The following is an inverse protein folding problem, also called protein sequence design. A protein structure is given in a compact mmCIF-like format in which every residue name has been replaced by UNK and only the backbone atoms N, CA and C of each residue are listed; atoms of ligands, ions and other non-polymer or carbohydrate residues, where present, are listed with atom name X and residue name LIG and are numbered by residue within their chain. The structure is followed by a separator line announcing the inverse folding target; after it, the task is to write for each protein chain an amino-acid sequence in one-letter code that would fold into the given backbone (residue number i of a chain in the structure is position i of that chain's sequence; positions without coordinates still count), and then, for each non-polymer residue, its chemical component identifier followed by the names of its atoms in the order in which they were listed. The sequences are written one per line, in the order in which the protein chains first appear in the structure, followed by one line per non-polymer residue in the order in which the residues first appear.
data_IF_188401565633
#
_entry.id   IF_188401565633
#
_cell.length_a   1.000
_cell.length_b   1.000
_cell.length_c   1.000
_cell.angle_alpha   90.00
_cell.angle_beta   90.00
_cell.angle_gamma   90.00
#
_symmetry.space_group_name_H-M   'P 1'
#
loop_
_entity.id
_entity.type
_entity.pdbx_description
1 polymer ?
#
# COMPACT_ATOMS: atom_id res chain seq x y z
N UNK A 1 -0.66 -26.04 3.31
CA UNK A 1 0.27 -25.54 4.17
C UNK A 1 0.09 -25.24 5.49
N UNK A 2 1.48 -25.29 6.33
CA UNK A 2 1.23 -24.92 7.73
C UNK A 2 0.34 -23.53 7.97
N UNK A 3 0.03 -22.98 9.06
CA UNK A 3 -0.90 -21.82 8.90
C UNK A 3 0.94 -21.14 9.45
N UNK A 4 0.77 -19.98 8.49
CA UNK A 4 1.45 -18.96 8.55
C UNK A 4 0.99 -17.65 9.03
N UNK A 5 1.49 -17.20 10.45
CA UNK A 5 1.17 -15.80 10.51
C UNK A 5 1.81 -14.96 10.12
N UNK A 6 1.48 -13.35 9.66
CA UNK A 6 2.63 -12.60 9.30
C UNK A 6 1.86 -11.08 9.54
N UNK A 7 3.15 -10.47 10.25
CA UNK A 7 2.70 -8.82 10.95
C UNK A 7 2.98 -8.16 9.76
N UNK A 8 2.62 -6.96 9.55
CA UNK A 8 3.03 -6.03 8.84
C UNK A 8 2.64 -4.45 9.24
N UNK A 9 3.61 -3.43 8.91
CA UNK A 9 3.88 -2.16 8.57
C UNK A 9 3.94 -1.26 8.07
N UNK A 10 3.64 -0.13 7.79
CA UNK A 10 4.28 0.67 6.92
C UNK A 10 4.38 2.28 7.38
N UNK A 11 5.43 2.81 7.14
CA UNK A 11 5.61 3.95 7.06
C UNK A 11 6.00 4.49 8.73
N UNK A 12 7.61 4.13 8.84
CA UNK A 12 7.94 3.89 9.98
C UNK A 12 8.31 5.05 11.22
N UNK A 13 7.59 5.63 11.82
CA UNK A 13 7.56 6.93 12.65
C UNK A 13 8.73 7.21 13.36
N UNK A 14 10.36 6.59 12.98
CA UNK A 14 11.23 7.21 13.35
C UNK A 14 11.59 8.19 14.11
N UNK A 15 12.08 7.97 15.22
CA UNK A 15 11.94 9.71 16.60
C UNK A 15 10.76 10.30 16.97
N UNK A 16 9.63 9.93 16.40
CA UNK A 16 8.51 10.78 16.75
C UNK A 16 7.69 10.39 17.58
N UNK A 17 7.31 10.85 19.06
CA UNK A 17 6.63 10.69 20.26
C UNK A 17 5.70 9.99 19.85
N UNK A 18 5.74 8.59 20.53
CA UNK A 18 4.90 7.37 20.26
C UNK A 18 3.13 7.76 21.22
N UNK A 19 2.38 7.88 20.53
CA UNK A 19 0.67 8.27 21.29
C UNK A 19 0.64 7.40 21.82
N UNK A 20 0.18 8.26 23.34
CA UNK A 20 -0.25 6.95 24.64
C UNK A 20 0.90 6.62 25.35
N UNK A 21 2.06 7.06 25.12
CA UNK A 21 2.87 6.36 26.33
C UNK A 21 3.49 7.61 26.93
N UNK A 22 3.73 7.04 27.97
CA UNK A 22 3.87 8.60 28.96
C UNK A 22 5.42 8.77 28.95
N UNK A 23 6.07 8.55 27.87
CA UNK A 23 8.03 8.89 27.57
C UNK A 23 8.83 8.19 26.37
N UNK A 24 8.69 7.86 25.42
CA UNK A 24 9.22 7.28 24.20
C UNK A 24 9.42 7.91 23.17
N UNK A 25 10.44 7.83 22.36
CA UNK A 25 10.21 8.56 20.89
C UNK A 25 10.32 6.82 19.80
N UNK A 26 9.46 6.70 19.08
CA UNK A 26 10.30 5.72 17.97
C UNK A 26 11.06 5.27 17.82
N UNK A 27 11.22 4.13 18.28
CA UNK A 27 12.57 3.43 18.17
C UNK A 27 12.63 1.89 17.42
N UNK A 28 13.84 0.79 17.99
CA UNK A 28 13.42 -0.73 17.54
C UNK A 28 12.27 -1.47 18.40
N UNK A 29 12.43 -0.78 19.86
CA UNK A 29 11.82 -1.61 20.39
C UNK A 29 10.12 -1.37 20.46
N UNK A 30 9.38 -0.48 19.51
CA UNK A 30 8.48 -0.03 19.39
C UNK A 30 7.67 -0.86 18.50
N UNK A 31 8.81 -1.53 17.42
CA UNK A 31 8.12 -2.48 16.53
C UNK A 31 8.74 -3.85 16.87
N UNK A 32 9.69 -4.27 17.99
CA UNK A 32 10.01 -5.48 18.25
C UNK A 32 9.02 -5.99 19.58
N UNK A 33 8.54 -5.23 20.17
CA UNK A 33 7.45 -5.77 21.38
C UNK A 33 5.72 -6.26 20.52
N UNK A 34 5.30 -5.79 19.44
CA UNK A 34 4.19 -6.41 17.99
C UNK A 34 4.71 -7.23 17.72
N UNK A 35 5.96 -7.78 17.38
CA UNK A 35 6.20 -8.72 16.56
C UNK A 35 6.34 -9.65 17.51
N UNK A 36 6.93 -9.84 19.04
CA UNK A 36 7.07 -10.95 20.30
C UNK A 36 5.64 -11.42 20.37
N UNK A 37 5.07 -10.22 20.54
CA UNK A 37 3.60 -10.48 21.10
C UNK A 37 2.78 -11.32 19.91
N UNK A 38 3.02 -11.09 18.83
CA UNK A 38 2.29 -11.66 17.95
C UNK A 38 3.23 -13.01 17.36
N UNK A 39 4.29 -13.10 17.46
CA UNK A 39 4.75 -14.11 17.14
C UNK A 39 5.09 -14.70 15.52
N UNK A 40 5.43 -13.16 14.38
CA UNK A 40 4.89 -14.02 13.77
C UNK A 40 6.02 -14.85 12.92
N UNK A 41 5.43 -15.31 11.92
CA UNK A 41 7.03 -16.19 10.69
C UNK A 41 7.48 -15.07 9.92
N UNK A 42 6.38 -13.50 9.13
CA UNK A 42 6.99 -13.22 8.13
C UNK A 42 6.23 -11.96 8.91
N UNK A 43 7.67 -10.61 8.76
CA UNK A 43 6.91 -9.26 9.26
C UNK A 43 7.42 -8.85 7.27
N UNK A 44 6.23 -7.93 7.44
CA UNK A 44 6.25 -6.99 5.86
C UNK A 44 6.37 -5.40 6.52
N UNK A 45 7.17 -5.08 5.19
CA UNK A 45 7.04 -3.64 5.59
C UNK A 45 6.62 -2.81 3.96
N UNK A 46 6.12 -2.31 4.01
CA UNK A 46 5.18 -2.00 2.92
C UNK A 46 5.14 -0.92 2.70
N UNK A 47 6.52 -0.02 3.16
CA UNK A 47 7.08 1.66 2.33
C UNK A 47 7.64 2.31 3.40
N UNK A 48 8.20 3.30 2.91
CA UNK A 48 8.78 4.33 3.98
C UNK A 48 9.72 3.63 5.42
N UNK A 49 10.10 2.91 5.56
CA UNK A 49 10.88 2.12 6.88
C UNK A 49 12.00 2.41 6.92
N UNK A 50 13.03 3.23 5.96
CA UNK A 50 14.30 3.44 5.86
C UNK A 50 14.47 4.88 5.37
N UNK A 51 13.60 6.15 5.82
CA UNK A 51 13.58 7.17 5.17
C UNK A 51 14.28 8.11 5.22
N UNK A 52 15.03 8.15 4.53
CA UNK A 52 16.33 8.78 3.87
C UNK A 52 16.42 10.49 3.17
N UNK A 53 14.94 10.57 3.28
CA UNK A 53 14.79 12.09 3.17
C UNK A 53 14.46 13.38 4.17
N UNK A 54 15.79 13.56 4.47
CA UNK A 54 16.12 14.92 5.27
C UNK A 54 15.39 14.66 6.20
N UNK A 55 15.38 13.80 7.59
CA UNK A 55 15.23 13.53 8.74
C UNK A 55 15.20 14.72 9.67
N UNK A 56 13.42 14.52 10.22
CA UNK A 56 13.54 16.02 11.09
C UNK A 56 13.70 15.24 12.04
N UNK A 57 14.55 14.19 12.35
CA UNK A 57 15.20 13.68 13.74
C UNK A 57 16.68 13.77 13.49
N UNK A 58 17.35 14.20 12.71
CA UNK A 58 19.27 13.91 12.57
C UNK A 58 19.32 12.54 12.53
N UNK A 59 18.48 11.59 12.61
CA UNK A 59 18.69 10.22 12.69
C UNK A 59 19.53 9.81 11.15
N UNK A 60 20.17 8.28 10.88
CA UNK A 60 20.46 7.80 10.03
C UNK A 60 19.09 6.96 10.06
N UNK A 61 17.96 7.10 9.46
CA UNK A 61 16.94 6.01 9.65
C UNK A 61 16.65 4.99 8.95
N UNK A 62 17.88 4.80 7.77
CA UNK A 62 18.26 3.57 7.12
C UNK A 62 18.89 2.69 8.14
N UNK A 63 19.97 2.97 8.69
CA UNK A 63 20.96 2.19 9.56
C UNK A 63 19.71 1.47 10.36
N UNK A 64 18.69 2.34 11.18
CA UNK A 64 17.68 1.98 12.28
C UNK A 64 17.00 0.69 11.50
N UNK A 65 16.64 1.05 10.37
CA UNK A 65 16.02 -0.01 9.60
C UNK A 65 16.77 -1.05 9.53
N UNK A 66 17.43 -0.95 9.15
CA UNK A 66 18.95 -2.25 9.10
C UNK A 66 19.16 -2.88 10.14
N UNK A 67 18.80 -2.05 11.36
CA UNK A 67 19.04 -2.64 12.96
C UNK A 67 18.17 -3.19 12.97
N UNK A 68 16.65 -3.05 12.78
CA UNK A 68 15.30 -3.66 13.09
C UNK A 68 15.10 -4.88 12.06
N UNK A 69 15.72 -5.02 10.73
CA UNK A 69 15.38 -6.29 9.75
C UNK A 69 16.45 -7.16 10.45
N UNK A 70 17.80 -6.71 10.91
CA UNK A 70 18.74 -7.95 11.32
C UNK A 70 18.04 -8.42 12.80
N UNK A 71 17.58 -7.68 13.50
CA UNK A 71 17.44 -8.16 14.77
C UNK A 71 15.78 -9.71 14.44
N UNK A 72 14.96 -8.88 13.22
CA UNK A 72 14.02 -9.86 13.14
C UNK A 72 15.03 -10.99 12.54
N UNK A 73 15.16 -11.13 11.93
CA UNK A 73 15.65 -11.89 11.24
C UNK A 73 17.01 -12.77 11.52
N UNK A 74 17.56 -12.17 13.10
CA UNK A 74 17.96 -12.70 14.27
C UNK A 74 17.56 -14.05 14.81
N UNK A 75 15.97 -13.14 15.23
CA UNK A 75 14.81 -14.40 16.03
C UNK A 75 14.36 -15.08 14.63
N UNK A 76 15.16 -15.61 13.73
CA UNK A 76 14.34 -16.57 12.70
C UNK A 76 13.27 -16.44 11.76
N UNK A 77 13.09 -14.98 12.13
CA UNK A 77 12.18 -14.45 11.22
C UNK A 77 12.03 -14.09 9.97
N UNK A 78 11.24 -14.01 8.65
CA UNK A 78 11.76 -13.56 7.11
C UNK A 78 11.06 -11.99 7.53
N UNK A 79 11.57 -11.01 7.16
CA UNK A 79 11.63 -9.32 6.28
C UNK A 79 10.61 -9.49 4.82
N UNK A 80 9.88 -8.63 4.66
CA UNK A 80 9.48 -8.41 3.04
C UNK A 80 9.39 -6.99 3.24
N UNK A 81 10.13 -6.65 1.95
CA UNK A 81 10.42 -5.18 1.90
C UNK A 81 10.12 -4.58 0.83
N UNK A 82 9.28 -3.68 0.82
CA UNK A 82 9.02 -2.66 -0.60
C UNK A 82 9.71 -1.40 -0.41
N UNK A 83 9.95 -0.74 -1.40
CA UNK A 83 10.85 0.64 -1.24
C UNK A 83 8.92 1.45 -1.42
N UNK A 84 9.19 2.68 -0.63
CA UNK A 84 8.21 3.50 -0.60
C UNK A 84 9.08 5.15 -1.09
N UNK A 85 8.40 5.81 -1.24
CA UNK A 85 8.60 7.33 -1.53
C UNK A 85 9.79 8.13 -1.15
N UNK A 86 9.98 7.87 0.14
CA UNK A 86 11.08 8.64 0.82
C UNK A 86 12.12 7.72 1.34
N UNK A 87 12.32 6.33 0.67
CA UNK A 87 13.88 5.82 0.81
C UNK A 87 14.59 6.08 0.41
N UNK A 88 14.50 6.40 -0.63
CA UNK A 88 16.13 6.37 -1.62
C UNK A 88 16.26 8.03 -2.07
N UNK A 89 15.83 8.73 -1.37
CA UNK A 89 15.89 10.58 -1.41
C UNK A 89 17.49 10.77 -1.76
N UNK A 90 18.04 10.19 -0.97
CA UNK A 90 19.04 10.60 -0.80
C UNK A 90 20.27 9.07 -1.31
N UNK A 91 19.91 8.27 -1.50
CA UNK A 91 20.60 6.91 -2.44
C UNK A 91 20.82 6.35 -1.19
N UNK A 92 20.53 5.71 -0.06
CA UNK A 92 21.01 5.29 0.73
C UNK A 92 20.79 4.29 1.00
N UNK A 93 18.98 3.79 0.33
CA UNK A 93 18.54 2.90 0.76
C UNK A 93 19.04 1.34 -0.44
N UNK A 94 20.20 1.55 -1.34
CA UNK A 94 20.97 0.72 -1.66
C UNK A 94 21.70 -0.20 -0.56
N UNK A 95 21.89 0.36 0.84
CA UNK A 95 22.11 -0.54 1.72
C UNK A 95 20.96 -1.90 2.10
N UNK A 96 19.81 -1.85 2.02
CA UNK A 96 18.78 -2.57 2.27
C UNK A 96 18.96 -3.37 1.15
N UNK A 97 19.14 -3.10 -0.26
CA UNK A 97 18.96 -3.93 -1.27
C UNK A 97 20.35 -4.79 -1.11
N UNK A 98 21.41 -4.26 -0.55
CA UNK A 98 22.82 -5.18 -0.32
C UNK A 98 22.28 -6.38 0.80
N UNK A 99 21.58 -5.45 2.04
CA UNK A 99 21.43 -6.62 2.92
C UNK A 99 20.44 -8.06 2.54
N UNK A 100 19.72 -7.54 1.64
CA UNK A 100 19.11 -8.86 1.08
C UNK A 100 19.61 -9.59 0.25
N UNK A 101 20.79 -9.46 -0.13
CA UNK A 101 21.48 -9.91 -1.17
C UNK A 101 22.39 -11.04 -0.30
N UNK A 102 22.63 -10.20 0.89
CA UNK A 102 23.81 -11.26 2.06
C UNK A 102 22.40 -11.82 2.77
N UNK A 103 21.42 -11.78 2.87
CA UNK A 103 21.03 -12.06 3.97
C UNK A 103 19.61 -13.43 3.77
N UNK A 104 19.05 -14.72 3.96
CA UNK A 104 18.48 -15.16 3.16
C UNK A 104 16.70 -14.88 3.91
N UNK A 105 16.74 -13.88 4.94
CA UNK A 105 16.08 -14.11 5.90
C UNK A 105 15.25 -12.22 5.33
N UNK A 106 16.44 -11.43 4.54
CA UNK A 106 15.49 -10.60 4.59
C UNK A 106 15.27 -10.32 2.93
N UNK A 107 13.82 -9.80 2.16
CA UNK A 107 13.47 -9.98 0.98
C UNK A 107 12.96 -8.81 0.55
N UNK A 108 14.50 -7.74 0.08
CA UNK A 108 13.67 -6.33 -0.50
C UNK A 108 13.17 -6.86 -2.29
N UNK A 109 11.47 -6.88 -2.06
CA UNK A 109 10.85 -7.31 -3.57
C UNK A 109 10.16 -6.12 -4.53
N UNK A 110 10.65 -4.74 -4.52
CA UNK A 110 10.53 -3.93 -5.31
C UNK A 110 10.52 -4.41 -6.60
N UNK A 111 9.41 -3.66 -7.46
CA UNK A 111 9.34 -4.38 -8.52
C UNK A 111 9.13 -5.70 -9.05
N UNK A 112 9.67 -6.83 -8.19
CA UNK A 112 9.59 -8.46 -8.60
C UNK A 112 8.20 -9.20 -7.64
N UNK A 113 8.24 -10.45 -8.27
CA UNK A 113 7.56 -11.35 -7.40
C UNK A 113 9.16 -12.67 -6.58
N UNK A 114 8.67 -12.70 -5.23
CA UNK A 114 9.22 -13.59 -4.77
C UNK A 114 8.48 -14.27 -3.99
N UNK A 115 9.03 -16.06 -3.51
CA UNK A 115 7.94 -16.70 -2.50
C UNK A 115 8.61 -16.63 -1.46
N UNK A 116 8.40 -16.58 -0.30
CA UNK A 116 8.86 -16.80 1.39
C UNK A 116 7.78 -17.82 1.51
N UNK A 117 8.38 -18.20 2.39
CA UNK A 117 7.62 -19.71 3.53
C UNK A 117 6.23 -20.03 2.36
N UNK A 118 6.54 -20.05 1.35
CA UNK A 118 5.03 -20.89 0.11
C UNK A 118 4.08 -19.90 0.00
N UNK A 119 4.28 -18.80 0.23
CA UNK A 119 3.63 -17.60 -0.28
C UNK A 119 3.93 -16.88 -1.48
N UNK A 120 3.26 -16.40 -2.35
CA UNK A 120 3.87 -15.35 -3.52
C UNK A 120 4.14 -14.14 -3.61
N UNK A 121 4.56 -13.33 -3.14
CA UNK A 121 4.62 -11.85 -3.12
C UNK A 121 5.12 -11.49 -4.00
N UNK A 122 4.35 -9.98 -4.43
CA UNK A 122 4.56 -9.01 -5.45
C UNK A 122 4.48 -7.79 -5.00
N UNK A 123 6.02 -7.19 -4.82
CA UNK A 123 6.37 -5.70 -4.67
C UNK A 123 6.43 -4.92 -5.20
N UNK A 124 5.08 -3.57 -5.11
CA UNK A 124 4.53 -2.42 -5.76
C UNK A 124 5.40 -1.21 -5.36
N UNK A 125 6.14 -1.06 -5.58
CA UNK A 125 6.75 0.32 -5.05
C UNK A 125 6.17 1.47 -5.52
N UNK A 126 6.50 2.94 -5.07
CA UNK A 126 5.62 3.68 -5.20
C UNK A 126 5.67 4.45 -6.76
N UNK A 127 5.17 4.90 -7.18
CA UNK A 127 4.76 5.04 -8.39
C UNK A 127 4.49 4.27 -10.21
N UNK A 128 4.82 2.83 -9.41
CA UNK A 128 5.13 1.51 -10.85
C UNK A 128 3.38 1.22 -10.45
N UNK A 129 2.58 1.12 -9.74
CA UNK A 129 1.07 0.67 -9.42
C UNK A 129 0.54 0.39 -11.04
N UNK A 130 0.44 1.41 -11.94
CA UNK A 130 -0.17 1.49 -13.12
C UNK A 130 0.76 0.54 -14.21
N UNK A 131 1.71 0.12 -14.45
CA UNK A 131 3.10 -0.06 -14.60
C UNK A 131 3.04 -1.89 -14.79
N UNK A 132 3.17 -2.25 -13.41
CA UNK A 132 3.04 -3.49 -13.17
C UNK A 132 1.28 -4.23 -13.18
N UNK A 133 0.53 -3.44 -13.03
CA UNK A 133 -0.65 -3.84 -12.89
C UNK A 133 -0.98 -3.99 -14.97
N UNK A 134 -0.63 -3.51 -15.39
CA UNK A 134 -0.47 -3.93 -17.01
C UNK A 134 0.35 -4.80 -17.72
N UNK A 135 1.44 -5.17 -16.93
CA UNK A 135 2.78 -6.54 -17.07
C UNK A 135 2.27 -7.34 -15.92
N UNK A 136 1.51 -7.42 -15.28
CA UNK A 136 1.94 -8.28 -14.20
C UNK A 136 1.45 -9.90 -14.87
N UNK A 137 2.39 -10.56 -15.09
CA UNK A 137 2.29 -12.08 -14.85
C UNK A 137 1.93 -13.18 -13.94
N UNK A 138 0.49 -13.49 -13.78
CA UNK A 138 0.37 -14.72 -13.58
C UNK A 138 -0.75 -14.56 -11.83
N UNK A 139 -0.77 -15.07 -11.21
CA UNK A 139 -1.82 -14.86 -9.64
C UNK A 139 -0.44 -14.56 -9.01
N UNK A 140 -0.82 -13.74 -7.93
CA UNK A 140 0.12 -14.00 -6.31
C UNK A 140 -0.76 -14.12 -5.04
N UNK A 141 -0.57 -14.43 -4.17
CA UNK A 141 -1.02 -14.59 -2.96
C UNK A 141 -1.37 -12.84 -2.87
N UNK A 142 -0.23 -12.20 -2.25
CA UNK A 142 0.08 -11.06 -1.58
C UNK A 142 0.47 -9.77 -2.43
N UNK A 143 0.05 -8.89 -2.19
CA UNK A 143 0.37 -7.63 -3.31
C UNK A 143 0.84 -7.15 -2.00
N UNK A 144 2.24 -6.45 -1.72
CA UNK A 144 3.15 -5.46 -0.78
C UNK A 144 3.09 -4.19 -1.83
N UNK A 145 2.97 -3.08 -1.23
CA UNK A 145 2.64 -1.73 -2.11
C UNK A 145 2.70 -0.43 -1.47
N UNK A 146 3.40 0.65 -1.73
CA UNK A 146 3.94 1.72 -1.40
C UNK A 146 2.81 2.91 -2.15
N UNK A 147 1.58 3.00 -2.11
CA UNK A 147 0.55 3.57 -3.50
C UNK A 147 -0.23 4.79 -2.64
N UNK A 148 -0.18 5.85 -3.71
CA UNK A 148 -0.75 6.96 -2.91
C UNK A 148 -2.62 6.77 -3.36
N UNK A 149 -2.83 7.45 -3.33
CA UNK A 149 -4.81 7.09 -2.58
C UNK A 149 -5.18 6.87 -4.34
N UNK A 150 -4.50 7.62 -5.07
CA UNK A 150 -5.00 7.86 -6.59
C UNK A 150 -4.81 7.12 -7.81
N UNK A 151 -3.56 6.27 -7.04
CA UNK A 151 -2.95 5.24 -7.80
C UNK A 151 -3.48 3.74 -7.36
N UNK A 152 -4.10 3.44 -6.18
CA UNK A 152 -4.13 2.38 -5.49
C UNK A 152 -5.49 1.63 -6.16
N UNK A 153 -6.14 2.71 -6.83
CA UNK A 153 -7.15 1.79 -8.12
C UNK A 153 -6.08 0.38 -8.78
N UNK A 154 -5.12 0.59 -8.74
CA UNK A 154 -4.73 0.24 -10.25
C UNK A 154 -3.82 -1.44 -9.38
N UNK A 155 -4.28 -1.32 -8.30
CA UNK A 155 -3.36 -2.57 -7.36
C UNK A 155 -4.93 -3.68 -7.09
N UNK A 156 -6.11 -3.20 -7.55
CA UNK A 156 -7.11 -4.20 -8.04
C UNK A 156 -7.27 -4.48 -8.85
N UNK A 157 -6.71 -4.13 -10.07
CA UNK A 157 -6.01 -4.78 -11.46
C UNK A 157 -4.88 -5.69 -11.16
N UNK A 158 -4.50 -5.88 -10.09
CA UNK A 158 -3.28 -7.25 -10.05
C UNK A 158 -4.04 -8.61 -9.43
N UNK A 159 -4.10 -9.73 -10.05
CA UNK A 159 -4.23 -10.97 -9.63
C UNK A 159 -3.59 -11.23 -8.75
N UNK A 160 -4.45 -10.54 -7.26
CA UNK A 160 -4.08 -11.06 -6.31
C UNK A 160 -5.09 -11.17 -5.39
N UNK A 161 -4.55 -12.46 -4.29
CA UNK A 161 -6.02 -12.81 -3.34
C UNK A 161 -6.06 -11.20 -2.04
N UNK A 162 -5.28 -11.11 -1.63
CA UNK A 162 -4.44 -9.98 -0.83
C UNK A 162 -3.88 -8.68 -1.35
N UNK A 163 -4.49 -7.63 -0.83
CA UNK A 163 -3.63 -6.22 -1.18
C UNK A 163 -3.13 -5.63 0.10
N UNK A 164 -1.86 -5.28 0.45
CA UNK A 164 -1.14 -4.81 1.83
C UNK A 164 -0.07 -3.68 1.22
N UNK A 165 -1.48 -2.21 1.08
CA UNK A 165 -0.36 -1.01 1.24
C UNK A 165 0.00 0.10 2.26
N UNK A 166 1.09 0.57 2.36
CA UNK A 166 1.39 2.03 2.94
C UNK A 166 0.95 3.08 2.18
N UNK A 167 1.30 4.25 2.88
CA UNK A 167 1.66 5.39 2.39
C UNK A 167 0.92 6.56 3.40
N UNK A 168 -0.60 6.83 3.00
CA UNK A 168 -1.29 7.04 3.48
C UNK A 168 -3.12 6.84 3.37
N UNK A 169 -3.27 6.80 4.56
CA UNK A 169 -4.96 6.45 4.35
C UNK A 169 -5.16 4.94 5.28
N UNK A 170 -5.79 4.67 6.18
CA UNK A 170 -5.48 3.37 7.03
C UNK A 170 -7.20 3.07 6.08
N UNK A 171 -7.25 1.55 6.21
CA UNK A 171 -8.33 1.17 5.43
C UNK A 171 -7.93 -0.52 5.73
N UNK A 172 -8.88 -0.55 6.24
CA UNK A 172 -9.68 -2.78 5.93
C UNK A 172 -10.39 -2.78 5.29
N UNK A 173 -11.10 -3.69 4.22
CA UNK A 173 -11.69 -3.97 3.87
C UNK A 173 -11.92 -5.25 2.88
N UNK A 174 -13.10 -5.89 2.68
CA UNK A 174 -13.16 -6.97 0.94
C UNK A 174 -13.60 -5.97 0.09
N UNK A 175 -12.43 -5.84 -1.04
CA UNK A 175 -12.67 -4.85 -2.30
C UNK A 175 -12.37 -5.38 -3.58
N UNK A 176 -13.26 -5.50 -4.12
CA UNK A 176 -13.39 -6.40 -5.59
C UNK A 176 -12.90 -7.82 -5.54
N UNK A 177 -13.74 -8.59 -4.54
CA UNK A 177 -13.15 -10.14 -4.02
C UNK A 177 -11.76 -10.14 -3.58
N UNK A 178 -11.01 -8.95 -2.95
CA UNK A 178 -9.89 -9.17 -2.42
C UNK A 178 -9.73 -8.61 -0.85
N UNK A 179 -8.92 -9.66 -0.20
CA UNK A 179 -8.66 -8.55 0.93
C UNK A 179 -8.00 -7.06 0.89
N UNK A 180 -8.23 -6.17 1.58
CA UNK A 180 -7.50 -4.36 0.90
C UNK A 180 -7.02 -4.10 2.70
N UNK A 181 -6.35 -4.36 2.92
CA UNK A 181 -4.87 -3.73 4.49
C UNK A 181 -4.50 -1.96 3.76
N UNK A 182 -4.84 -0.86 3.89
CA UNK A 182 -3.89 -0.14 4.18
C UNK A 182 -3.13 0.53 5.31
N UNK A 183 -2.18 0.72 5.31
CA UNK A 183 -1.57 0.91 7.01
C UNK A 183 -0.92 2.70 6.14
N UNK A 184 -0.74 2.93 7.91
CA UNK A 184 -0.38 4.23 7.83
C UNK A 184 0.82 4.14 9.15
N UNK A 185 1.24 5.31 9.48
CA UNK A 185 1.94 5.07 10.66
C UNK A 185 2.65 4.54 11.69
N UNK A 186 3.09 3.51 11.24
CA UNK A 186 3.57 2.12 12.57
C UNK A 186 4.49 2.93 13.72
N UNK A 187 4.63 2.27 14.76
CA UNK A 187 3.51 1.04 15.11
C UNK A 187 1.90 1.24 15.34
N UNK A 188 1.87 2.71 15.07
CA UNK A 188 0.32 2.95 16.03
C UNK A 188 -0.77 2.46 15.10
N UNK A 189 -0.46 2.22 13.64
CA UNK A 189 -0.81 1.31 12.95
C UNK A 189 -0.30 -0.01 12.50
N UNK A 190 -0.90 -1.14 12.72
CA UNK A 190 -0.33 -2.83 11.90
C UNK A 190 -1.19 -3.74 11.46
N UNK A 191 -1.02 -4.43 10.99
CA UNK A 191 -2.20 -5.89 10.47
C UNK A 191 -1.54 -6.88 11.00
N UNK A 192 -1.93 -7.71 11.16
CA UNK A 192 -1.95 -9.07 11.60
C UNK A 192 -2.63 -10.26 10.59
N UNK A 193 -2.10 -10.96 9.51
CA UNK A 193 -2.55 -11.49 8.86
C UNK A 193 -2.22 -13.42 9.08
N UNK A 194 -3.73 -13.94 9.52
CA UNK A 194 -3.61 -15.58 9.21
C UNK A 194 -3.73 -16.38 8.40
N UNK A 195 -2.34 -17.16 7.92
CA UNK A 195 -2.61 -17.22 6.08
C UNK A 195 -2.78 -18.77 6.22
N UNK A 196 -3.25 -19.42 5.62
CA UNK A 196 -3.47 -20.89 5.39
C UNK A 196 -4.42 -20.94 3.82
N UNK A 197 -3.21 -21.22 2.82
CA UNK A 197 -3.82 -21.60 1.43
C UNK A 197 -4.87 -20.21 0.98
N UNK A 198 -4.59 -19.17 1.88
CA UNK A 198 -5.92 -18.01 1.43
C UNK A 198 -5.66 -16.99 2.88
N UNK A 199 -6.39 -15.93 2.86
CA UNK A 199 -5.92 -14.84 4.39
C UNK A 199 -7.75 -16.04 4.89
N UNK A 200 -7.19 -15.91 6.21
CA UNK A 200 -8.31 -16.67 6.95
C UNK A 200 -8.78 -15.71 7.98
N UNK A 201 -8.01 -15.13 8.80
CA UNK A 201 -8.08 -13.57 9.38
C UNK A 201 -7.60 -12.62 8.85
N UNK A 202 -7.56 -11.59 9.32
CA UNK A 202 -6.70 -9.82 9.56
C UNK A 202 -7.24 -9.49 10.31
N UNK A 203 -6.63 -9.23 11.70
CA UNK A 203 -6.20 -8.83 12.43
C UNK A 203 -6.05 -7.11 12.37
N UNK A 204 -6.38 -6.11 12.01
CA UNK A 204 -6.11 -4.60 12.20
C UNK A 204 -6.18 -3.35 13.46
N UNK A 205 -4.85 -3.00 13.77
CA UNK A 205 -5.23 -2.08 15.01
C UNK A 205 -5.00 -0.73 14.59
N UNK A 206 -5.43 0.31 14.69
CA UNK A 206 -4.84 1.76 14.55
C UNK A 206 -5.30 2.37 15.69
N UNK A 207 -4.20 3.24 16.53
CA UNK A 207 -4.73 3.58 17.77
C UNK A 207 -5.27 2.67 19.08
N UNK A 208 -6.34 2.88 19.56
CA UNK A 208 -7.79 2.30 20.18
C UNK A 208 -8.34 1.13 18.93
N UNK A 209 -8.26 1.44 18.22
CA UNK A 209 -9.57 0.79 17.40
C UNK A 209 -8.86 -0.18 16.73
N UNK A 210 -9.38 -1.79 17.02
CA UNK A 210 -9.30 -2.95 16.65
C UNK A 210 -10.37 -3.35 15.82
N UNK A 211 -10.17 -3.80 14.27
CA UNK A 211 -10.97 -4.42 13.63
C UNK A 211 -10.46 -5.44 13.08
N UNK A 212 -11.22 -6.78 12.82
CA UNK A 212 -10.98 -8.52 12.14
C UNK A 212 -12.15 -8.44 11.21
N UNK A 213 -11.16 -8.81 10.09
CA UNK A 213 -11.84 -9.20 8.74
C UNK A 213 -12.18 -10.49 8.48
N UNK A 214 -13.02 -11.66 7.92
CA UNK A 214 -12.86 -12.88 7.68
C UNK A 214 -13.04 -12.60 6.22
N UNK A 215 -12.88 -14.17 5.75
CA UNK A 215 -13.41 -14.10 4.18
C UNK A 215 -15.07 -14.10 3.86
N UNK A 216 -15.55 -14.64 5.09
CA UNK A 216 -17.44 -15.02 4.58
C UNK A 216 -18.25 -14.13 6.19
N UNK A 217 -17.51 -12.82 6.72
CA UNK A 217 -18.51 -12.49 7.50
C UNK A 217 -18.00 -10.74 7.21
N UNK A 218 -19.01 -10.00 7.97
CA UNK A 218 -18.90 -8.82 8.56
C UNK A 218 -18.47 -8.63 9.44
N UNK A 219 -16.98 -7.83 9.40
CA UNK A 219 -15.92 -7.72 10.24
C UNK A 219 -16.37 -6.89 11.81
N UNK A 220 -15.57 -7.94 12.86
CA UNK A 220 -16.12 -7.55 13.86
C UNK A 220 -14.77 -6.35 14.56
N UNK A 221 -15.66 -5.12 15.17
CA UNK A 221 -14.78 -4.20 15.57
C UNK A 221 -14.73 -3.72 17.06
N UNK A 222 -13.63 -3.84 18.22
CA UNK A 222 -13.84 -2.89 19.29
C UNK A 222 -13.00 -1.71 19.52
N UNK A 223 -13.05 -0.51 20.59
CA UNK A 223 -12.87 0.19 21.02
C UNK A 223 -12.93 1.43 19.45
N UNK A 224 -13.55 1.70 18.79
CA UNK A 224 -13.57 2.02 17.12
C UNK A 224 -14.53 3.43 17.34
N UNK A 225 -14.39 4.57 17.76
CA UNK A 225 -15.70 5.44 16.99
C UNK A 225 -16.58 5.05 15.56
N UNK A 226 -17.47 5.40 15.95
CA UNK A 226 -18.60 5.53 14.54
C UNK A 226 -17.65 5.77 13.35
N UNK A 227 -17.14 6.95 13.34
CA UNK A 227 -16.46 8.01 11.95
C UNK A 227 -15.44 7.38 12.07
N UNK A 228 -14.77 7.35 12.53
CA UNK A 228 -13.33 6.22 13.02
C UNK A 228 -13.36 4.99 12.16
N UNK A 229 -14.51 4.73 12.63
CA UNK A 229 -14.92 2.77 11.68
C UNK A 229 -14.75 2.97 10.49
N UNK A 230 -16.31 3.97 10.23
CA UNK A 230 -16.44 3.93 9.16
C UNK A 230 -15.00 4.57 8.20
N UNK A 231 -14.23 5.44 8.18
CA UNK A 231 -13.16 6.08 7.75
C UNK A 231 -12.28 4.94 7.59
N UNK A 232 -12.02 3.54 8.20
CA UNK A 232 -11.24 2.71 8.41
C UNK A 232 -11.99 1.51 7.50
N UNK A 233 -13.18 1.19 7.46
CA UNK A 233 -13.50 0.38 6.40
C UNK A 233 -14.46 1.17 5.21
N UNK A 234 -14.53 1.77 4.77
CA UNK A 234 -15.31 2.55 3.83
C UNK A 234 -14.47 4.28 3.28
N UNK A 235 -13.68 4.56 4.46
CA UNK A 235 -13.34 5.36 3.66
C UNK A 235 -13.91 6.75 3.72
N UNK A 236 -12.76 8.23 3.66
CA UNK A 236 -13.73 9.50 3.51
C UNK A 236 -14.22 10.09 2.65
N UNK A 237 -14.71 9.30 1.61
CA UNK A 237 -15.16 9.71 0.33
C UNK A 237 -17.20 10.26 0.33
N UNK A 238 -17.18 10.21 -0.80
CA UNK A 238 -18.64 10.70 -0.86
C UNK A 238 -19.51 9.38 -0.93
N UNK A 239 -19.04 8.38 -1.65
CA UNK A 239 -18.56 6.87 -2.21
C UNK A 239 -18.06 6.02 -1.35
N UNK A 240 -18.47 4.86 -0.59
CA UNK A 240 -17.31 4.19 -0.22
C UNK A 240 -16.02 3.91 -1.15
N UNK A 241 -15.08 3.49 -0.70
CA UNK A 241 -14.10 3.49 -1.51
C UNK A 241 -14.35 2.06 -2.33
N UNK A 242 -15.18 1.11 -1.56
CA UNK A 242 -15.71 -0.44 -2.60
C UNK A 242 -16.20 0.48 -3.69
N UNK A 243 -17.36 1.10 -3.62
CA UNK A 243 -18.16 1.53 -4.64
C UNK A 243 -17.74 2.41 -5.49
N UNK A 244 -16.25 3.00 -5.38
CA UNK A 244 -15.70 4.08 -6.01
C UNK A 244 -14.70 3.28 -7.40
N UNK A 245 -14.29 1.82 -6.25
CA UNK A 245 -13.17 1.09 -7.19
C UNK A 245 -14.27 0.02 -8.29
N UNK A 246 -15.53 -0.59 -7.84
CA UNK A 246 -16.38 -0.89 -8.88
C UNK A 246 -16.68 0.14 -9.96
N UNK A 247 -17.41 1.37 -9.25
CA UNK A 247 -17.69 2.09 -10.78
C UNK A 247 -16.33 2.41 -11.57
N UNK A 248 -15.22 2.54 -10.83
CA UNK A 248 -14.05 3.08 -11.56
C UNK A 248 -13.62 1.80 -12.80
N UNK A 249 -13.47 0.67 -12.17
CA UNK A 249 -13.15 -0.70 -12.79
C UNK A 249 -14.38 -1.02 -14.17
N UNK A 250 -15.74 -0.39 -13.89
CA UNK A 250 -16.71 -0.50 -14.77
C UNK A 250 -16.44 0.41 -16.12
N UNK A 251 -16.05 2.08 -15.27
CA UNK A 251 -16.02 2.95 -16.32
C UNK A 251 -14.61 2.45 -17.35
N UNK A 252 -13.63 2.06 -16.82
CA UNK A 252 -12.55 1.42 -17.69
C UNK A 252 -12.80 0.50 -19.36
N UNK A 253 -13.77 -0.26 -18.86
CA UNK A 253 -14.29 -0.98 -20.06
C UNK A 253 -15.50 0.03 -20.66
N UNK A 254 -15.99 0.65 -20.26
CA UNK A 254 -17.22 1.30 -21.07
C UNK A 254 -16.57 2.50 -21.99
N UNK A 255 -15.21 3.47 -21.80
CA UNK A 255 -14.70 4.01 -22.01
C UNK A 255 -14.47 3.72 -23.72
N UNK A 256 -14.39 2.95 -24.50
CA UNK A 256 -14.57 2.25 -25.91
C UNK A 256 -15.87 2.68 -26.63
N UNK A 257 -16.73 2.30 -25.69
CA UNK A 257 -18.64 2.42 -25.97
C UNK A 257 -19.00 3.86 -26.09
N UNK A 258 -18.92 4.27 -24.90
CA UNK A 258 -19.46 5.49 -24.30
C UNK A 258 -18.39 6.58 -24.59
N UNK A 259 -17.67 6.49 -24.98
CA UNK A 259 -16.41 7.71 -24.94
C UNK A 259 -15.70 7.84 -23.54
N UNK A 260 -14.75 8.49 -23.40
CA UNK A 260 -14.09 8.67 -22.47
C UNK A 260 -14.81 10.08 -21.40
N UNK A 261 -15.03 11.09 -22.31
CA UNK A 261 -15.54 12.30 -22.10
C UNK A 261 -16.97 12.46 -21.11
N UNK A 262 -17.73 11.45 -21.65
CA UNK A 262 -19.42 11.43 -21.52
C UNK A 262 -18.53 10.30 -19.96
N UNK A 263 -18.09 9.34 -19.66
CA UNK A 263 -17.81 8.10 -18.54
C UNK A 263 -17.31 9.58 -17.55
N UNK A 264 -16.30 10.55 -17.84
CA UNK A 264 -15.51 11.32 -16.95
C UNK A 264 -16.74 12.31 -16.40
N UNK A 265 -17.75 12.62 -16.91
CA UNK A 265 -18.80 13.40 -16.61
C UNK A 265 -19.73 12.64 -15.62
N UNK A 266 -19.87 11.51 -16.37
CA UNK A 266 -20.82 10.53 -15.12
C UNK A 266 -20.02 10.26 -13.57
N UNK A 267 -18.63 10.16 -13.87
CA UNK A 267 -17.82 9.61 -12.55
C UNK A 267 -18.00 10.86 -11.72
N UNK A 268 -17.39 12.29 -12.40
CA UNK A 268 -17.68 12.92 -11.17
C UNK A 268 -19.13 13.56 -11.01
N UNK A 269 -20.01 13.52 -11.48
CA UNK A 269 -21.30 13.75 -11.32
C UNK A 269 -21.75 12.82 -9.95
N UNK A 270 -21.03 11.60 -9.58
CA UNK A 270 -20.63 10.65 -8.51
C UNK A 270 -19.79 10.89 -7.26
N UNK A 271 -19.13 12.12 -7.41
CA UNK A 271 -18.57 13.12 -6.45
C UNK A 271 -16.96 11.98 -6.69
N UNK A 272 -16.70 11.12 -7.61
CA UNK A 272 -15.27 11.36 -7.77
C UNK A 272 -14.19 12.11 -7.84
N UNK A 273 -12.90 12.18 -7.22
CA UNK A 273 -11.98 13.27 -7.38
C UNK A 273 -11.47 13.15 -9.34
N UNK A 274 -11.43 13.97 -9.82
CA UNK A 274 -11.16 14.08 -10.51
C UNK A 274 -9.71 13.56 -11.03
N UNK A 275 -8.94 13.83 -9.96
CA UNK A 275 -7.11 13.26 -10.07
C UNK A 275 -7.48 11.64 -10.27
N UNK A 276 -8.37 11.02 -9.49
CA UNK A 276 -8.01 9.52 -9.52
C UNK A 276 -9.15 8.75 -10.75
N UNK A 277 -9.81 9.76 -11.63
CA UNK A 277 -10.03 9.58 -12.42
C UNK A 277 -9.15 9.35 -13.78
N UNK A 278 -8.44 10.75 -13.63
CA UNK A 278 -7.43 10.77 -14.68
C UNK A 278 -6.57 9.72 -14.43
N UNK A 279 -5.81 9.54 -13.06
CA UNK A 279 -4.54 8.57 -12.83
C UNK A 279 -5.14 6.99 -13.52
N UNK A 280 -6.26 6.85 -13.44
CA UNK A 280 -6.83 5.42 -13.59
C UNK A 280 -7.34 5.18 -14.83
N UNK A 281 -8.14 6.54 -15.43
CA UNK A 281 -8.07 6.50 -17.06
C UNK A 281 -7.59 7.19 -17.83
N UNK A 282 -6.52 7.60 -17.42
CA UNK A 282 -5.78 8.14 -18.00
C UNK A 282 -5.95 10.16 -18.36
N UNK A 283 -5.47 10.90 -18.95
CA UNK A 283 -5.21 12.82 -19.10
C UNK A 283 -6.70 12.75 -20.05
N UNK A 284 -7.67 13.36 -20.72
CA UNK A 284 -7.82 14.27 -21.51
C UNK A 284 -6.83 14.76 -22.68
N UNK A 285 -6.47 14.00 -23.88
CA UNK A 285 -6.00 14.60 -24.81
C UNK A 285 -6.62 15.77 -25.05
N UNK A 286 -5.69 16.97 -25.16
CA UNK A 286 -6.25 18.35 -25.42
C UNK A 286 -6.53 18.24 -27.04
N UNK A 287 -7.60 18.86 -27.55
CA UNK A 287 -7.90 18.67 -28.88
C UNK A 287 -6.53 18.75 -29.69
N UNK A 288 -6.25 18.59 -30.87
CA UNK A 288 -5.28 18.49 -31.82
C UNK A 288 -4.92 20.48 -32.35
N UNK A 289 -4.73 21.03 -31.82
CA UNK A 289 -4.93 22.25 -32.10
C UNK A 289 -4.85 22.54 -33.93
N UNK A 290 -6.18 22.60 -34.10
CA UNK A 290 -5.80 23.58 -35.88
C UNK A 290 -5.06 23.73 -36.44
N UNK A 291 -4.58 23.42 -37.82
CA UNK A 291 -3.01 23.87 -37.92
C UNK A 291 -3.54 25.87 -38.07
N UNK A 292 -2.88 25.84 -38.00
CA UNK A 292 -3.00 27.45 -38.25
C UNK A 292 -2.88 27.84 -39.97
N UNK A 293 -3.93 28.26 -40.36
CA UNK A 293 -3.87 28.13 -42.31
C UNK A 293 -3.17 29.52 -42.04
N UNK A 294 -1.95 28.88 -42.79
CA UNK A 294 -0.85 29.71 -43.44
C UNK A 294 -1.36 30.62 -44.54
N UNK A 295 -2.10 31.51 -44.43
CA UNK A 295 -2.29 32.65 -45.16
C UNK A 295 -1.18 32.93 -46.11
N UNK A 296 -1.38 32.60 -47.11
CA UNK A 296 -0.54 32.80 -48.48
C UNK A 296 -1.01 34.16 -49.08
N UNK A 297 -0.37 35.14 -48.72
CA UNK A 297 -0.60 36.35 -49.91
C UNK A 297 1.15 36.94 -49.64
N UNK A 298 1.40 36.65 -50.66
CA UNK A 298 0.87 37.21 -52.37
C UNK A 298 1.00 38.63 -52.48
N UNK A 299 2.34 38.79 -52.73
CA UNK A 299 2.62 40.47 -53.68
C UNK A 299 2.41 41.38 -53.18
N UNK A 300 3.71 42.62 -53.20
CA UNK A 300 4.17 42.89 -54.02
C UNK A 300 5.15 43.64 -53.62
#
# INVERSE_FOLDING_TARGET
MPQTRILAFSDLAWGTREKGSAGGRVGIGSFLRPIEETDPAIVIFAGDGAYDRCSRSRLDETELFLGLLREIAAGGRHCVVVEGNNDDTMGTYGRVRDAAKEKPHIHEISGKAETVQGIRFLGVPTGKERRMARSAEGPVDIVVAHAPLADRIWLFDLPAACILTGHYGMMIARIAGKAYVALDCSPASYAVIDWEEGWRRIGYAAGSCRIELHPAEEGAATGCDPNELRDLTEGRGALSYRDEVEVLQRAKREVATLGREEVSRRLLGLGIKKTHIERYLGKRRARPSTPAARSRNGVR
#
